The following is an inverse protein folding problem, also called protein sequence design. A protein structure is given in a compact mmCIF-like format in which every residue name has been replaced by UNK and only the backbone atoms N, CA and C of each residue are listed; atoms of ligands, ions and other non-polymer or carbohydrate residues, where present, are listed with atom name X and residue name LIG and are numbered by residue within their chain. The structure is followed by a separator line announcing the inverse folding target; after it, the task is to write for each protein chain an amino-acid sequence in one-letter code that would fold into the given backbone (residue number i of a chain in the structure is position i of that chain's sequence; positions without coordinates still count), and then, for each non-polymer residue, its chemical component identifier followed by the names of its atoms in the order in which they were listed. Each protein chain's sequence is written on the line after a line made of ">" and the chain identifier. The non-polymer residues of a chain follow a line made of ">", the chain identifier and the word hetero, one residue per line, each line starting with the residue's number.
data_IF_624532807461
#
_entry.id   IF_624532807461
#
_cell.length_a   1.000
_cell.length_b   1.000
_cell.length_c   1.000
_cell.angle_alpha   90.00
_cell.angle_beta   90.00
_cell.angle_gamma   90.00
#
_symmetry.space_group_name_H-M   'P 1'
#
loop_
_entity.id
_entity.type
_entity.pdbx_description
1 polymer ?
#
# COMPACT_ATOMS: atom_id res chain seq x y z
N UNK A 1 -0.21 17.12 28.80
CA UNK A 1 0.42 18.28 28.37
C UNK A 1 2.22 18.59 28.78
N UNK A 2 2.75 18.88 27.41
CA UNK A 2 3.87 18.64 27.30
C UNK A 2 4.44 20.29 28.23
N UNK A 3 4.38 21.12 28.69
CA UNK A 3 4.37 22.02 29.40
C UNK A 3 4.86 21.45 31.28
N UNK A 4 4.86 20.57 31.41
CA UNK A 4 4.95 19.84 32.95
C UNK A 4 6.28 19.24 32.83
N UNK A 5 6.67 18.72 31.88
CA UNK A 5 8.19 18.28 31.94
C UNK A 5 9.28 19.33 30.85
N UNK A 6 8.64 20.13 30.18
CA UNK A 6 9.44 21.07 29.75
C UNK A 6 9.22 22.50 29.40
N UNK A 7 9.65 23.96 29.30
CA UNK A 7 9.42 24.82 29.73
C UNK A 7 10.18 25.84 27.86
N UNK A 8 8.63 26.40 27.89
CA UNK A 8 8.95 27.34 26.55
C UNK A 8 10.19 27.99 26.99
N UNK A 9 10.99 28.14 25.45
CA UNK A 9 12.06 29.47 25.79
C UNK A 9 11.49 30.85 25.17
N UNK A 10 11.58 31.80 26.17
CA UNK A 10 11.48 33.09 25.54
C UNK A 10 11.73 33.50 24.19
N UNK A 11 13.46 33.22 23.66
CA UNK A 11 13.67 33.17 22.60
C UNK A 11 13.95 31.95 21.99
N UNK A 12 14.06 31.58 20.90
CA UNK A 12 14.55 30.43 19.88
C UNK A 12 15.89 30.68 19.96
N UNK A 13 16.46 29.45 20.11
CA UNK A 13 17.96 28.74 20.26
C UNK A 13 18.13 28.29 18.61
N UNK A 14 18.41 28.92 17.45
CA UNK A 14 18.04 27.68 16.23
C UNK A 14 16.62 27.28 15.85
N UNK A 15 16.98 26.01 16.07
CA UNK A 15 15.61 24.63 15.85
C UNK A 15 15.05 24.32 17.27
N UNK A 16 16.00 25.29 18.59
CA UNK A 16 15.18 24.46 19.79
C UNK A 16 14.74 25.28 20.49
N UNK A 17 13.16 25.05 20.93
CA UNK A 17 12.24 26.05 21.72
C UNK A 17 11.77 25.57 23.06
N UNK A 18 12.05 24.71 23.72
CA UNK A 18 12.22 24.62 24.44
C UNK A 18 13.09 24.11 25.18
N UNK A 19 13.15 23.70 26.91
CA UNK A 19 14.39 23.55 27.45
C UNK A 19 13.44 22.42 28.72
N UNK A 20 14.65 21.89 28.86
CA UNK A 20 14.45 20.73 30.55
C UNK A 20 15.18 21.33 32.03
N UNK A 21 14.20 22.23 32.72
CA UNK A 21 15.09 22.93 33.73
C UNK A 21 15.68 21.54 35.05
N UNK A 22 16.05 21.90 35.73
CA UNK A 22 17.03 20.35 36.78
C UNK A 22 15.49 19.92 37.31
N UNK A 23 14.48 20.78 38.18
CA UNK A 23 13.23 20.56 39.01
C UNK A 23 12.41 19.34 38.22
N UNK A 24 12.83 20.15 36.31
CA UNK A 24 11.62 19.09 35.79
C UNK A 24 12.48 17.36 35.33
N UNK A 25 13.94 18.10 35.64
CA UNK A 25 14.69 16.51 35.12
C UNK A 25 14.85 15.77 36.44
N UNK A 26 14.91 16.32 37.62
CA UNK A 26 14.33 15.24 38.43
C UNK A 26 13.03 14.81 38.60
N UNK A 27 12.09 15.53 38.28
CA UNK A 27 10.72 14.54 38.22
C UNK A 27 10.92 13.75 37.09
N UNK A 28 11.52 13.79 36.09
CA UNK A 28 11.04 12.34 34.94
C UNK A 28 11.77 11.37 35.47
N UNK A 29 13.23 11.70 36.28
CA UNK A 29 14.29 10.70 37.12
C UNK A 29 12.70 9.95 38.34
N UNK A 30 12.67 10.96 38.93
CA UNK A 30 11.66 10.12 40.21
C UNK A 30 10.74 9.24 39.60
N UNK A 31 10.07 10.08 38.12
CA UNK A 31 9.03 8.62 37.81
C UNK A 31 9.41 7.61 37.36
N UNK A 32 10.63 7.41 36.68
CA UNK A 32 11.10 6.78 35.70
C UNK A 32 11.50 5.32 36.99
N UNK A 33 12.38 5.93 38.12
CA UNK A 33 12.85 5.26 39.17
C UNK A 33 11.56 4.40 40.05
N UNK A 34 10.42 5.02 39.84
CA UNK A 34 9.59 4.57 40.68
C UNK A 34 8.84 3.23 39.77
N UNK A 35 9.05 3.08 38.57
CA UNK A 35 8.39 1.81 37.87
C UNK A 35 7.20 1.76 38.30
N UNK A 36 6.64 2.54 37.83
CA UNK A 36 5.06 2.72 37.89
C UNK A 36 3.87 3.33 37.08
N UNK A 37 2.97 2.29 36.55
CA UNK A 37 2.16 3.24 35.33
C UNK A 37 1.24 4.11 36.25
N UNK A 38 1.24 4.87 35.14
CA UNK A 38 0.61 6.47 35.54
C UNK A 38 0.08 6.95 34.62
N UNK A 39 -0.63 8.14 33.80
CA UNK A 39 -1.05 8.89 33.06
C UNK A 39 0.07 9.20 32.44
N UNK A 40 1.81 9.80 33.02
CA UNK A 40 2.64 9.92 32.06
C UNK A 40 3.90 9.16 31.92
N UNK A 41 3.39 7.72 32.40
CA UNK A 41 4.43 6.64 32.43
C UNK A 41 3.48 5.43 32.20
N UNK A 42 4.19 4.92 30.69
CA UNK A 42 3.16 3.67 31.07
C UNK A 42 4.58 2.48 30.76
N UNK A 43 4.70 0.93 31.34
CA UNK A 43 5.35 0.03 31.30
C UNK A 43 5.32 -0.77 30.13
N UNK A 44 6.29 -1.33 28.99
CA UNK A 44 5.93 -2.41 28.19
C UNK A 44 6.89 -3.68 28.06
N UNK A 45 6.51 -4.58 27.95
CA UNK A 45 7.32 -5.54 27.61
C UNK A 45 8.26 -5.19 25.80
N UNK A 46 9.17 -5.57 25.71
CA UNK A 46 9.70 -5.20 24.16
C UNK A 46 8.83 -5.88 23.51
N UNK A 47 8.06 -7.08 23.15
CA UNK A 47 7.56 -7.49 22.19
C UNK A 47 6.13 -6.95 21.97
N UNK A 48 5.74 -6.03 22.99
CA UNK A 48 5.09 -5.04 22.85
C UNK A 48 4.77 -3.44 21.74
N UNK A 49 5.88 -3.32 21.21
CA UNK A 49 6.17 -2.49 19.92
C UNK A 49 6.70 -3.61 19.40
N UNK A 50 6.86 -4.61 19.24
CA UNK A 50 7.40 -5.68 17.88
C UNK A 50 6.12 -5.94 17.20
N UNK A 51 6.12 -5.77 15.86
CA UNK A 51 5.79 -6.20 14.70
C UNK A 51 6.29 -7.25 13.71
N UNK A 52 5.48 -8.12 13.39
CA UNK A 52 6.26 -8.03 11.58
C UNK A 52 5.17 -7.94 10.35
N UNK A 53 5.79 -7.38 9.81
CA UNK A 53 5.91 -6.70 8.78
C UNK A 53 5.67 -7.35 7.76
N UNK A 54 4.29 -8.25 7.09
CA UNK A 54 3.90 -9.03 6.33
C UNK A 54 3.47 -8.06 4.92
N UNK A 55 4.40 -9.22 3.88
CA UNK A 55 3.62 -8.72 2.53
C UNK A 55 2.98 -9.22 2.03
N UNK A 56 1.05 -8.07 1.63
CA UNK A 56 0.11 -8.60 0.92
C UNK A 56 0.44 -8.67 -0.66
N UNK A 57 0.01 -9.60 -1.07
CA UNK A 57 -0.45 -9.57 -2.71
C UNK A 57 -1.61 -9.70 -3.18
N UNK A 58 -2.41 -9.04 -4.07
CA UNK A 58 -3.53 -9.24 -4.86
C UNK A 58 -3.20 -9.55 -6.35
N UNK A 59 -3.85 -10.76 -6.69
CA UNK A 59 -3.78 -11.18 -8.05
C UNK A 59 -3.74 -9.91 -9.11
N UNK A 60 -2.99 -9.96 -9.85
CA UNK A 60 -3.32 -9.13 -11.50
C UNK A 60 -3.98 -9.75 -12.17
N UNK A 61 -5.50 -9.10 -12.43
CA UNK A 61 -6.24 -9.05 -12.85
C UNK A 61 -6.11 -7.75 -14.43
N UNK A 62 -6.57 -8.45 -15.83
CA UNK A 62 -6.37 -7.49 -17.01
C UNK A 62 -7.66 -7.76 -18.16
N UNK A 63 -8.11 -6.62 -19.12
CA UNK A 63 -8.57 -6.86 -19.86
C UNK A 63 -8.26 -6.17 -21.18
N UNK A 64 -8.67 -6.57 -21.98
CA UNK A 64 -7.83 -6.30 -23.17
C UNK A 64 -8.89 -5.84 -24.32
N UNK A 65 -8.90 -4.68 -24.45
CA UNK A 65 -9.93 -4.08 -25.20
C UNK A 65 -9.66 -4.13 -26.74
N UNK A 66 -8.10 -3.80 -27.00
CA UNK A 66 -7.88 -3.74 -28.09
C UNK A 66 -8.41 -2.58 -29.17
N UNK A 67 -8.15 -1.66 -28.39
CA UNK A 67 -8.49 -0.29 -29.13
C UNK A 67 -6.96 0.41 -29.97
N UNK A 68 -7.56 0.72 -31.45
CA UNK A 68 -6.80 1.72 -32.06
C UNK A 68 -5.66 1.99 -31.58
N UNK A 69 -5.68 2.93 -31.07
CA UNK A 69 -4.20 3.41 -30.07
C UNK A 69 -3.86 2.32 -29.07
N UNK A 70 -4.55 1.72 -28.51
CA UNK A 70 -3.68 0.46 -27.64
C UNK A 70 -2.55 -0.20 -29.07
N UNK A 71 -3.06 -0.73 -30.17
CA UNK A 71 -2.42 -1.63 -30.94
C UNK A 71 -1.26 -0.53 -31.88
N UNK A 72 -1.58 0.93 -31.90
CA UNK A 72 -0.79 1.64 -32.30
C UNK A 72 0.71 1.99 -31.85
N UNK A 73 -0.01 1.85 -30.67
CA UNK A 73 1.75 2.14 -29.02
C UNK A 73 2.33 0.84 -29.38
N UNK A 74 1.67 -0.68 -29.54
CA UNK A 74 2.03 -1.83 -29.61
C UNK A 74 3.16 -2.03 -30.75
N UNK A 75 2.89 -1.19 -31.97
CA UNK A 75 3.57 -1.38 -33.17
C UNK A 75 4.85 -0.41 -32.82
N UNK A 76 4.63 0.23 -31.95
CA UNK A 76 5.88 0.97 -31.74
C UNK A 76 7.10 0.71 -30.57
N UNK A 77 6.80 -0.41 -30.10
CA UNK A 77 7.36 -1.07 -29.04
C UNK A 77 8.54 -1.90 -29.55
N UNK A 78 9.57 -1.55 -28.91
CA UNK A 78 10.75 -2.18 -29.40
C UNK A 78 11.04 -3.56 -29.55
N UNK A 79 10.23 -4.37 -28.79
CA UNK A 79 9.95 -5.62 -28.87
C UNK A 79 9.49 -5.80 -30.14
N UNK A 80 8.60 -5.50 -30.76
CA UNK A 80 7.37 -5.82 -32.09
C UNK A 80 8.45 -4.98 -32.98
N UNK A 81 8.90 -4.31 -33.08
CA UNK A 81 10.28 -3.69 -33.79
C UNK A 81 11.20 -4.50 -34.29
N UNK A 82 11.70 -5.23 -33.32
CA UNK A 82 12.93 -6.34 -33.17
C UNK A 82 12.27 -7.67 -33.87
N UNK A 83 10.98 -7.63 -34.26
CA UNK A 83 10.51 -9.00 -34.70
C UNK A 83 11.19 -9.16 -36.43
N UNK A 84 11.33 -10.06 -36.40
CA UNK A 84 12.05 -10.42 -37.60
C UNK A 84 10.89 -11.06 -38.69
N UNK A 85 11.15 -10.92 -40.11
CA UNK A 85 10.33 -11.09 -41.50
C UNK A 85 8.79 -10.23 -41.07
N UNK A 86 8.12 -11.06 -41.73
CA UNK A 86 6.53 -9.85 -41.95
C UNK A 86 5.91 -10.52 -40.32
N UNK A 87 6.80 -10.90 -38.92
CA UNK A 87 6.22 -11.44 -38.02
C UNK A 87 4.96 -10.24 -37.19
N UNK A 88 5.97 -8.96 -37.64
CA UNK A 88 5.10 -7.57 -36.55
C UNK A 88 3.79 -7.54 -37.60
N UNK A 89 3.57 -7.54 -38.90
CA UNK A 89 2.32 -7.28 -39.44
C UNK A 89 1.50 -8.59 -39.32
N UNK A 90 1.83 -9.87 -38.74
CA UNK A 90 1.00 -10.85 -38.65
C UNK A 90 0.58 -10.69 -37.32
N UNK A 91 1.32 -10.57 -36.24
CA UNK A 91 1.01 -9.79 -35.09
C UNK A 91 -0.37 -9.20 -34.97
N UNK A 92 0.09 -8.11 -35.92
CA UNK A 92 -1.58 -6.98 -35.66
C UNK A 92 -2.53 -7.28 -36.85
N UNK A 93 -2.07 -8.23 -37.56
CA UNK A 93 -3.93 -9.16 -38.67
C UNK A 93 -4.37 -10.10 -37.44
N UNK A 94 -3.72 -10.75 -36.50
CA UNK A 94 -3.69 -11.39 -35.62
C UNK A 94 -4.68 -10.76 -34.56
N UNK A 95 -4.62 -9.85 -33.95
CA UNK A 95 -4.77 -8.52 -33.02
C UNK A 95 -6.22 -7.62 -33.64
N UNK A 96 -6.43 -7.12 -34.90
CA UNK A 96 -7.69 -7.23 -35.51
C UNK A 96 -8.38 -8.51 -35.52
N UNK A 97 -8.25 -9.49 -35.79
CA UNK A 97 -9.03 -10.31 -35.79
C UNK A 97 -9.86 -10.43 -34.28
N UNK A 98 -8.96 -10.81 -33.29
CA UNK A 98 -9.64 -11.04 -31.96
C UNK A 98 -10.25 -9.50 -31.43
N UNK A 99 -9.57 -8.30 -31.97
CA UNK A 99 -10.67 -6.74 -31.59
C UNK A 99 -11.94 -7.26 -32.14
N UNK A 100 -12.43 -7.97 -32.84
CA UNK A 100 -13.93 -8.02 -33.45
C UNK A 100 -14.71 -9.30 -32.04
N UNK A 101 -13.99 -9.52 -31.16
CA UNK A 101 -14.26 -10.33 -29.62
C UNK A 101 -13.60 -9.41 -28.70
N UNK A 102 -13.40 -8.44 -28.38
CA UNK A 102 -13.33 -7.62 -27.34
C UNK A 102 -14.22 -7.40 -27.04
N UNK A 103 -14.66 -7.06 -25.08
CA UNK A 103 -13.27 -6.74 -24.57
C UNK A 103 -12.78 -8.72 -24.15
N UNK A 104 -11.54 -9.00 -23.86
CA UNK A 104 -10.99 -10.32 -23.24
C UNK A 104 -11.12 -9.90 -22.19
N UNK A 105 -11.62 -10.71 -21.03
CA UNK A 105 -11.47 -10.38 -19.67
C UNK A 105 -10.74 -12.00 -18.99
N UNK A 106 -10.58 -12.81 -19.85
CA UNK A 106 -9.35 -13.70 -19.44
C UNK A 106 -8.65 -13.85 -20.03
N UNK A 107 -7.05 -13.72 -19.23
CA UNK A 107 -5.53 -13.82 -19.96
C UNK A 107 -4.90 -15.09 -20.65
N UNK A 108 -5.92 -16.09 -20.31
CA UNK A 108 -5.19 -17.26 -20.86
C UNK A 108 -6.03 -17.68 -22.03
N UNK A 109 -7.25 -17.51 -22.28
CA UNK A 109 -7.97 -17.40 -23.12
C UNK A 109 -7.58 -16.58 -24.46
N UNK A 110 -7.53 -15.49 -24.05
CA UNK A 110 -6.79 -14.30 -24.91
C UNK A 110 -5.37 -14.53 -25.84
N UNK A 111 -4.91 -14.89 -24.68
CA UNK A 111 -3.15 -15.79 -25.21
C UNK A 111 -3.51 -17.08 -26.04
N UNK A 112 -4.18 -18.15 -25.86
CA UNK A 112 -4.47 -19.17 -26.14
C UNK A 112 -5.28 -18.72 -27.92
N UNK A 113 -6.21 -17.59 -28.23
CA UNK A 113 -6.61 -17.57 -29.22
C UNK A 113 -5.80 -16.37 -30.08
N UNK A 114 -4.58 -15.88 -29.26
CA UNK A 114 -3.47 -15.03 -30.48
C UNK A 114 -2.66 -15.96 -30.51
N UNK A 115 -2.45 -17.25 -30.08
CA UNK A 115 -0.84 -18.30 -30.07
C UNK A 115 -1.83 -18.81 -31.40
N UNK A 116 -3.07 -19.19 -31.21
CA UNK A 116 -4.02 -19.77 -32.86
C UNK A 116 -3.83 -19.24 -34.09
N UNK A 117 -4.04 -17.90 -33.81
CA UNK A 117 -4.15 -16.81 -34.59
C UNK A 117 -2.77 -16.80 -35.75
N UNK A 118 -1.01 -17.19 -34.93
CA UNK A 118 -0.09 -16.91 -35.61
C UNK A 118 0.42 -18.33 -35.82
N UNK A 119 1.12 -18.24 -36.79
CA UNK A 119 1.82 -19.25 -37.67
C UNK A 119 3.38 -19.64 -36.65
N UNK A 120 3.81 -19.10 -35.90
CA UNK A 120 4.78 -18.68 -35.54
C UNK A 120 4.51 -18.78 -33.47
N UNK A 121 5.48 -19.29 -32.90
CA UNK A 121 5.38 -19.19 -31.23
C UNK A 121 5.60 -17.99 -30.66
N UNK A 122 5.00 -17.47 -30.19
CA UNK A 122 5.86 -15.85 -29.25
C UNK A 122 6.65 -15.83 -28.31
N UNK A 123 7.59 -15.74 -28.35
CA UNK A 123 8.72 -15.40 -26.95
C UNK A 123 8.27 -14.58 -25.95
N UNK A 124 8.54 -15.67 -24.72
CA UNK A 124 7.71 -14.98 -23.33
C UNK A 124 8.21 -13.68 -23.41
N UNK A 125 9.48 -12.80 -23.68
CA UNK A 125 9.39 -11.66 -23.69
C UNK A 125 8.29 -10.94 -24.44
N UNK A 126 7.68 -11.23 -25.64
CA UNK A 126 6.60 -10.51 -26.69
C UNK A 126 5.22 -10.90 -25.72
N UNK A 127 5.44 -11.93 -25.03
CA UNK A 127 3.90 -12.25 -23.97
C UNK A 127 3.89 -10.96 -22.82
N UNK A 128 5.59 -10.63 -22.52
CA UNK A 128 5.28 -9.35 -21.02
C UNK A 128 5.34 -8.27 -21.39
N UNK A 129 5.26 -7.71 -22.89
CA UNK A 129 5.19 -6.86 -23.66
C UNK A 129 3.51 -6.78 -24.22
N UNK A 130 3.07 -7.63 -24.48
CA UNK A 130 1.73 -7.72 -25.32
C UNK A 130 1.10 -7.12 -23.69
N UNK A 131 1.21 -8.26 -22.71
CA UNK A 131 0.61 -7.79 -21.26
C UNK A 131 0.77 -6.31 -20.69
N UNK A 132 1.58 -5.49 -21.26
CA UNK A 132 2.03 -4.41 -20.51
C UNK A 132 1.36 -3.15 -21.13
N UNK A 133 1.44 -3.23 -22.87
CA UNK A 133 0.68 -2.76 -23.63
C UNK A 133 -0.71 -2.45 -23.86
N UNK A 134 -1.40 -3.64 -24.22
CA UNK A 134 -2.53 -4.25 -23.88
C UNK A 134 -3.67 -4.40 -22.76
N UNK A 135 -3.28 -4.47 -21.85
CA UNK A 135 -3.75 -5.22 -20.64
C UNK A 135 -4.14 -4.03 -19.69
N UNK A 136 -5.38 -3.85 -19.74
CA UNK A 136 -6.03 -3.00 -18.45
C UNK A 136 -6.28 -3.52 -17.25
N UNK A 137 -5.71 -2.55 -16.26
CA UNK A 137 -6.40 -3.40 -14.97
C UNK A 137 -8.08 -3.27 -14.59
N UNK A 138 -8.58 -4.30 -14.53
CA UNK A 138 -9.92 -4.09 -14.34
C UNK A 138 -10.32 -5.68 -13.31
N UNK A 139 -10.73 -5.10 -12.14
CA UNK A 139 -11.59 -5.96 -11.21
C UNK A 139 -12.10 -7.20 -11.36
N UNK A 140 -12.99 -6.80 -12.29
CA UNK A 140 -14.11 -7.71 -12.70
C UNK A 140 -13.11 -9.12 -13.93
N UNK A 141 -11.88 -8.77 -14.15
CA UNK A 141 -11.53 -9.43 -14.68
C UNK A 141 -10.95 -10.64 -14.10
N UNK A 142 -10.86 -12.24 -15.07
CA UNK A 142 -9.82 -13.52 -14.54
C UNK A 142 -9.04 -12.77 -13.67
N UNK A 143 -8.27 -13.49 -13.05
CA UNK A 143 -6.89 -13.49 -12.27
C UNK A 143 -6.05 -13.92 -13.64
N UNK A 144 -4.71 -12.81 -13.41
CA UNK A 144 -3.66 -13.54 -14.47
C UNK A 144 -3.16 -15.07 -13.94
N UNK A 145 -2.41 -16.05 -14.73
CA UNK A 145 -2.52 -17.28 -13.97
C UNK A 145 -1.11 -17.51 -14.82
N UNK A 146 0.21 -17.60 -14.03
CA UNK A 146 1.40 -18.46 -14.40
C UNK A 146 2.13 -19.60 -14.25
N UNK A 147 1.88 -20.83 -14.89
CA UNK A 147 2.20 -22.27 -13.87
C UNK A 147 1.26 -22.84 -13.06
N UNK A 148 -0.07 -22.07 -13.14
CA UNK A 148 -1.33 -22.31 -12.44
C UNK A 148 -1.20 -21.46 -11.19
N UNK A 149 0.08 -20.43 -11.17
CA UNK A 149 -0.49 -19.81 -9.56
C UNK A 149 -0.39 -18.14 -10.30
N UNK A 150 -1.55 -17.44 -9.30
CA UNK A 150 -1.91 -15.95 -9.76
C UNK A 150 -0.46 -15.27 -9.54
N UNK A 151 -0.61 -14.37 -10.53
CA UNK A 151 0.53 -13.47 -10.66
C UNK A 151 0.56 -12.11 -9.78
N UNK A 152 1.51 -11.79 -9.00
CA UNK A 152 0.57 -10.73 -8.52
C UNK A 152 1.32 -9.28 -8.76
N UNK A 153 0.02 -8.52 -8.74
CA UNK A 153 -0.24 -6.90 -9.21
C UNK A 153 0.81 -5.79 -7.77
N UNK A 154 1.79 -5.69 -8.45
CA UNK A 154 3.01 -4.56 -7.86
C UNK A 154 2.35 -3.57 -7.62
N UNK A 155 1.44 -3.06 -8.13
CA UNK A 155 0.46 -1.85 -7.87
C UNK A 155 -0.35 -1.94 -6.76
N UNK A 156 -1.42 -2.95 -6.48
CA UNK A 156 -2.09 -3.55 -5.35
C UNK A 156 -1.17 -4.25 -4.12
N UNK A 157 0.07 -4.31 -4.41
CA UNK A 157 0.75 -4.82 -2.85
C UNK A 157 0.84 -3.96 -1.74
N UNK A 158 0.61 -4.91 -0.60
CA UNK A 158 0.72 -3.48 0.79
C UNK A 158 1.08 -4.34 2.03
N UNK A 159 1.24 -3.75 3.06
CA UNK A 159 2.00 -4.38 3.65
C UNK A 159 1.36 -4.22 5.64
N UNK A 160 0.99 -5.92 6.33
CA UNK A 160 0.33 -5.30 7.58
C UNK A 160 1.61 -5.28 8.33
N UNK A 161 1.42 -5.36 9.68
CA UNK A 161 2.12 -4.97 10.91
C UNK A 161 1.16 -5.77 11.85
N UNK A 162 1.69 -6.89 11.26
CA UNK A 162 1.26 -7.77 12.70
C UNK A 162 2.20 -7.87 13.90
N UNK A 163 1.44 -7.68 14.95
CA UNK A 163 1.78 -7.68 16.68
C UNK A 163 2.79 -8.52 16.90
N UNK A 164 4.05 -8.78 17.05
CA UNK A 164 4.74 -10.17 17.38
C UNK A 164 3.78 -10.77 18.54
N UNK A 165 2.78 -10.57 19.41
CA UNK A 165 1.64 -11.42 20.24
C UNK A 165 1.27 -11.79 19.90
N UNK A 166 1.05 -12.08 17.80
CA UNK A 166 -0.54 -12.36 17.13
C UNK A 166 0.06 -13.41 16.78
N UNK A 167 -0.74 -14.63 16.28
CA UNK A 167 -0.37 -15.05 15.13
C UNK A 167 -0.39 -14.40 13.56
N UNK A 168 0.30 -15.27 12.80
CA UNK A 168 0.20 -14.19 11.96
C UNK A 168 -0.92 -14.69 10.47
N UNK A 169 -1.25 -15.88 10.55
CA UNK A 169 -2.58 -16.61 9.61
C UNK A 169 -3.64 -15.89 10.32
N UNK A 170 -3.98 -16.04 12.01
CA UNK A 170 -4.78 -15.66 12.69
C UNK A 170 -5.24 -14.25 11.63
N UNK A 171 -4.40 -13.28 12.15
CA UNK A 171 -4.30 -11.79 11.87
C UNK A 171 -4.66 -11.48 9.90
N UNK A 172 -4.09 -12.61 9.45
CA UNK A 172 -4.71 -11.92 7.88
C UNK A 172 -5.62 -12.56 7.59
N UNK A 173 -6.35 -13.87 8.01
CA UNK A 173 -7.99 -14.43 8.30
C UNK A 173 -9.03 -13.30 9.08
N UNK A 174 -8.64 -12.67 10.12
CA UNK A 174 -9.35 -11.60 10.49
C UNK A 174 -9.49 -10.42 9.81
N UNK A 175 -7.94 -9.61 9.90
CA UNK A 175 -7.80 -8.11 9.32
C UNK A 175 -8.23 -8.21 7.97
N UNK A 176 -7.52 -9.31 7.01
CA UNK A 176 -7.32 -8.56 5.54
C UNK A 176 -8.53 -9.57 4.99
N UNK A 177 -8.07 -11.04 5.03
CA UNK A 177 -8.93 -12.00 3.52
C UNK A 177 -10.97 -11.17 3.97
N UNK A 178 -11.71 -10.39 5.29
CA UNK A 178 -12.85 -10.10 4.94
C UNK A 178 -12.55 -8.78 3.81
N UNK A 179 -11.92 -7.88 3.67
CA UNK A 179 -12.00 -7.02 2.67
C UNK A 179 -10.95 -7.60 1.12
N UNK A 180 -10.52 -8.30 1.43
CA UNK A 180 -8.97 -8.97 -0.23
C UNK A 180 -9.33 -10.37 0.32
N UNK A 181 -10.17 -11.04 -0.12
CA UNK A 181 -10.85 -12.64 0.24
C UNK A 181 -9.48 -13.52 -1.14
N UNK A 182 -9.00 -12.51 -2.12
CA UNK A 182 -8.30 -13.74 -3.31
C UNK A 182 -6.82 -12.82 -3.04
N UNK A 183 -6.29 -11.82 -1.70
CA UNK A 183 -4.73 -11.84 -1.02
C UNK A 183 -4.43 -12.84 -0.77
N UNK A 184 -2.98 -12.83 -0.96
CA UNK A 184 -1.95 -13.98 -0.11
C UNK A 184 -0.97 -13.28 0.69
N UNK A 185 -0.35 -13.93 1.31
CA UNK A 185 0.89 -13.57 2.47
C UNK A 185 2.31 -13.96 1.04
N UNK A 186 3.41 -12.99 0.99
CA UNK A 186 4.56 -13.63 0.95
C UNK A 186 5.59 -13.11 1.95
N UNK A 187 5.44 -14.22 2.47
CA UNK A 187 6.26 -14.71 4.18
C UNK A 187 7.62 -14.41 3.40
N UNK A 188 7.94 -14.66 2.10
CA UNK A 188 9.62 -14.33 1.97
C UNK A 188 10.36 -13.09 2.20
N UNK A 189 9.36 -11.77 1.95
CA UNK A 189 9.46 -10.84 2.63
C UNK A 189 9.31 -10.24 3.83
N UNK A 190 8.73 -11.25 4.43
CA UNK A 190 8.72 -10.55 6.45
C UNK A 190 10.03 -10.24 6.89
N UNK A 191 9.38 -9.26 7.76
CA UNK A 191 10.42 -8.38 8.63
C UNK A 191 9.97 -8.02 9.69
N UNK A 192 10.72 -8.44 10.60
CA UNK A 192 10.98 -8.05 11.80
C UNK A 192 10.74 -6.04 12.04
N UNK A 193 10.11 -5.55 12.83
CA UNK A 193 10.37 -4.52 13.09
C UNK A 193 9.88 -3.78 14.73
N UNK A 194 10.30 -2.66 15.16
CA UNK A 194 9.80 -2.55 16.56
C UNK A 194 9.24 -0.60 16.33
N UNK A 195 7.95 -0.51 16.69
CA UNK A 195 7.64 1.30 16.43
C UNK A 195 6.55 1.57 18.27
N UNK A 196 7.34 2.62 18.65
CA UNK A 196 6.81 2.94 19.66
C UNK A 196 5.69 4.44 19.21
N UNK A 197 4.31 3.39 19.55
CA UNK A 197 3.22 4.41 19.09
C UNK A 197 2.85 5.86 20.52
N UNK A 198 3.74 6.97 20.58
CA UNK A 198 3.16 7.74 21.99
C UNK A 198 2.50 8.41 21.83
N UNK A 199 1.91 8.80 20.71
CA UNK A 199 0.38 9.17 20.50
C UNK A 199 -0.78 8.21 20.53
N UNK A 200 -0.58 7.01 20.54
CA UNK A 200 -1.67 5.93 20.74
C UNK A 200 -1.71 5.36 22.63
N UNK A 201 -0.98 5.67 23.07
CA UNK A 201 -0.69 5.80 24.51
C UNK A 201 -0.80 6.87 25.42
N UNK A 202 -1.27 8.17 25.24
CA UNK A 202 -0.69 9.18 25.68
C UNK A 202 -1.47 10.22 25.46
N UNK A 203 -2.22 10.04 24.41
CA UNK A 203 -3.32 10.88 23.57
C UNK A 203 -4.97 10.63 24.34
N UNK A 204 -4.88 12.17 24.87
CA UNK A 204 -5.84 12.44 25.84
C UNK A 204 -7.22 13.06 24.98
N UNK A 205 -8.09 12.20 24.39
CA UNK A 205 -8.78 13.42 23.52
C UNK A 205 -9.47 14.82 24.39
N UNK A 206 -9.06 15.65 23.36
CA UNK A 206 -9.68 17.11 23.96
C UNK A 206 -11.11 17.52 23.09
N UNK A 207 -12.47 17.44 23.84
CA UNK A 207 -13.50 17.57 23.56
C UNK A 207 -13.74 18.96 22.62
N UNK A 208 -14.04 18.88 21.61
CA UNK A 208 -13.99 19.97 20.65
C UNK A 208 -14.81 21.16 21.74
N UNK A 209 -14.87 22.53 21.62
CA UNK A 209 -15.79 23.21 21.91
C UNK A 209 -16.75 23.50 21.36
N UNK A 210 -18.27 23.45 21.91
CA UNK A 210 -19.43 24.01 21.21
C UNK A 210 -19.12 24.58 20.10
N UNK A 211 -20.19 25.24 18.93
CA UNK A 211 -20.09 26.38 18.09
C UNK A 211 -20.72 27.34 19.22
N UNK A 212 -21.50 27.23 19.79
CA UNK A 212 -22.05 28.24 21.17
C UNK A 212 -21.24 29.11 22.08
N UNK A 213 -19.91 28.24 22.47
CA UNK A 213 -18.76 28.99 22.96
C UNK A 213 -18.07 29.66 22.01
N UNK A 214 -17.95 29.15 20.68
CA UNK A 214 -16.67 29.63 20.05
C UNK A 214 -17.72 31.31 19.63
N UNK A 215 -18.81 30.81 19.60
CA UNK A 215 -19.50 32.18 18.70
C UNK A 215 -19.48 33.53 20.05
N UNK A 216 -19.70 32.82 21.33
CA UNK A 216 -20.02 33.81 22.47
C UNK A 216 -18.45 34.53 22.73
N UNK A 217 -17.44 33.96 22.38
CA UNK A 217 -16.73 34.52 22.17
C UNK A 217 -15.80 35.45 21.16
N UNK A 218 -16.72 34.87 20.29
CA UNK A 218 -15.76 36.05 18.65
C UNK A 218 -17.24 37.13 19.29
N UNK A 219 -18.00 37.18 20.01
CA UNK A 219 -18.96 38.63 19.82
C UNK A 219 -18.37 38.97 21.27
N UNK A 220 -17.86 38.22 22.18
CA UNK A 220 -16.34 39.69 23.22
C UNK A 220 -15.81 40.08 22.68
N UNK A 221 -15.13 39.35 21.84
CA UNK A 221 -13.58 40.25 20.87
C UNK A 221 -14.22 41.29 19.77
N UNK A 222 -15.51 41.13 19.49
CA UNK A 222 -16.18 42.78 18.72
C UNK A 222 -16.54 43.72 19.47
N UNK A 223 -16.66 43.59 20.85
CA UNK A 223 -17.14 44.38 21.57
C UNK A 223 -15.86 45.25 22.32
N UNK A 224 -14.57 44.74 22.20
CA UNK A 224 -13.38 45.55 22.64
C UNK A 224 -12.69 46.14 21.46
#
# INVERSE_FOLDING_TARGET
>A
SGEQFATQLRRNLGKKRYEISEDQSARILAIYEAFEETKVSKIFDTTDFGYTKVCVERPLRLRYDLTPEQRHTLRMDAAVLKLKDDRGDQLDAALDKLARQAPWTNDAKFFAALAKALPWKMPAGLVKTLRATLGVRDENAEAVTDDGQPVSDSELRDFENVPLKEDIDDYFRREVLPHVPDAWMDRSKDKVGYEISFTKYFYEYAPLRSTAEIAAELLTLDEE
#
